data_IF_376001933387
#
_entry.id   IF_376001933387
#
_cell.length_a   1.000
_cell.length_b   1.000
_cell.length_c   1.000
_cell.angle_alpha   90.00
_cell.angle_beta   90.00
_cell.angle_gamma   90.00
#
_symmetry.space_group_name_H-M   'P 1'
#
loop_
_entity.id
_entity.type
_entity.pdbx_description
1 polymer ?
#
# COMPACT_ATOMS: atom_id res chain seq x y z
N UNK A 1 33.16 66.20 6.42
CA UNK A 1 33.76 66.44 5.35
C UNK A 1 34.57 65.50 4.74
N UNK A 2 34.32 64.85 3.68
CA UNK A 2 35.83 63.72 3.10
C UNK A 2 34.81 62.39 2.94
N UNK A 3 34.34 61.94 1.90
CA UNK A 3 33.96 60.55 0.98
C UNK A 3 35.24 60.14 0.78
N UNK A 4 35.63 58.70 0.32
CA UNK A 4 35.99 58.26 -0.92
C UNK A 4 35.92 56.85 -0.72
N UNK A 5 35.00 56.47 -2.01
CA UNK A 5 35.51 55.36 -2.44
C UNK A 5 36.40 55.00 -3.14
N UNK A 6 36.59 53.65 -3.27
CA UNK A 6 37.16 52.92 -4.47
C UNK A 6 37.24 51.34 -4.08
N UNK A 7 37.43 50.66 -4.83
CA UNK A 7 37.04 49.33 -5.34
C UNK A 7 39.09 49.14 -5.88
N UNK A 8 38.90 47.87 -5.59
CA UNK A 8 39.59 46.80 -6.72
C UNK A 8 40.26 45.52 -5.79
N UNK A 9 39.47 44.26 -6.12
CA UNK A 9 40.02 42.80 -6.48
C UNK A 9 40.88 41.94 -5.65
N UNK A 10 40.69 40.74 -5.43
CA UNK A 10 40.86 39.66 -5.43
C UNK A 10 41.47 38.73 -4.65
N UNK A 11 41.28 37.98 -3.78
CA UNK A 11 42.67 36.34 -3.75
C UNK A 11 41.68 35.42 -3.11
N UNK A 12 41.59 34.52 -3.88
CA UNK A 12 41.13 33.14 -3.44
C UNK A 12 41.72 32.45 -2.05
N UNK A 13 41.12 32.09 -1.51
CA UNK A 13 40.99 31.49 -0.23
C UNK A 13 39.67 30.34 0.36
N UNK A 14 40.72 29.03 -0.88
CA UNK A 14 39.06 28.21 -0.39
C UNK A 14 39.43 27.98 0.87
N UNK A 15 38.31 27.68 1.87
CA UNK A 15 38.34 26.29 2.60
C UNK A 15 37.37 25.91 2.51
N UNK A 16 37.72 24.36 2.31
CA UNK A 16 36.41 23.63 2.43
C UNK A 16 35.44 23.00 3.47
N UNK A 17 34.49 23.06 3.56
CA UNK A 17 33.11 23.04 4.21
C UNK A 17 31.79 22.76 3.53
N UNK A 18 31.81 21.59 2.95
CA UNK A 18 30.48 21.23 2.55
C UNK A 18 30.65 19.72 3.15
N UNK A 19 30.23 19.69 4.31
CA UNK A 19 29.84 18.15 5.24
C UNK A 19 29.74 16.97 3.58
N UNK A 20 30.06 15.66 4.19
CA UNK A 20 29.68 14.31 3.24
C UNK A 20 27.88 14.44 2.59
N UNK A 21 27.90 14.80 1.88
CA UNK A 21 26.38 14.39 1.64
C UNK A 21 26.26 12.95 1.70
N UNK A 22 25.52 12.46 2.78
CA UNK A 22 24.71 11.46 2.42
C UNK A 22 23.54 11.40 1.06
N UNK A 23 24.15 10.50 0.27
CA UNK A 23 23.37 10.74 -1.00
C UNK A 23 21.64 10.26 -0.70
N UNK A 24 21.14 11.52 -0.47
CA UNK A 24 19.61 11.47 -0.86
C UNK A 24 19.00 10.48 -1.96
N UNK A 25 19.33 8.98 -1.55
CA UNK A 25 18.32 8.21 -2.81
C UNK A 25 17.25 8.84 -3.21
N UNK A 26 17.23 9.17 -4.88
CA UNK A 26 16.11 9.69 -5.01
C UNK A 26 14.60 8.58 -4.37
N UNK A 27 13.89 9.44 -3.38
CA UNK A 27 12.58 8.93 -3.35
C UNK A 27 11.55 8.94 -4.51
N UNK A 28 11.07 7.16 -4.89
CA UNK A 28 10.49 7.72 -6.07
C UNK A 28 9.52 8.46 -6.71
N UNK A 29 9.97 9.76 -8.01
CA UNK A 29 8.87 10.77 -8.13
C UNK A 29 7.96 9.37 -8.60
N UNK A 30 6.52 9.70 -8.52
CA UNK A 30 5.15 9.10 -9.20
C UNK A 30 5.55 9.88 -10.84
N UNK A 31 6.45 8.83 -11.60
CA UNK A 31 6.88 9.27 -12.61
C UNK A 31 5.24 8.87 -13.50
N UNK A 32 4.48 9.74 -13.97
CA UNK A 32 3.73 10.14 -14.67
C UNK A 32 2.90 8.81 -15.23
N UNK A 33 2.90 7.72 -14.92
CA UNK A 33 2.15 6.48 -15.31
C UNK A 33 0.44 7.28 -14.82
N UNK A 34 -0.34 7.28 -15.70
CA UNK A 34 -2.18 7.65 -15.14
C UNK A 34 -2.42 7.27 -14.60
N UNK A 35 -2.60 7.11 -13.60
CA UNK A 35 -3.96 5.54 -12.84
C UNK A 35 -4.98 5.12 -13.83
N UNK A 36 -5.18 4.26 -14.34
CA UNK A 36 -6.32 3.85 -15.08
C UNK A 36 -7.06 2.82 -14.12
N UNK A 37 -7.94 3.45 -13.00
CA UNK A 37 -8.57 2.61 -12.08
C UNK A 37 -9.92 2.99 -12.40
N UNK A 38 -11.04 2.56 -12.26
CA UNK A 38 -12.36 2.58 -12.71
C UNK A 38 -13.30 2.16 -10.78
N UNK A 39 -11.87 2.27 -9.75
CA UNK A 39 -12.16 1.88 -8.42
C UNK A 39 -12.71 3.64 -8.14
N UNK A 40 -13.52 3.76 -7.24
CA UNK A 40 -14.57 5.25 -7.01
C UNK A 40 -13.33 5.52 -5.31
N UNK A 41 -13.01 6.47 -5.01
CA UNK A 41 -12.18 6.58 -3.66
C UNK A 41 -13.17 7.96 -3.04
N UNK A 42 -13.54 6.92 -1.73
CA UNK A 42 -13.92 8.54 -0.97
C UNK A 42 -13.25 8.49 0.22
N UNK A 43 -12.66 9.19 0.56
CA UNK A 43 -11.75 9.31 1.62
C UNK A 43 -11.66 11.16 2.06
N UNK A 44 -10.72 11.48 2.52
CA UNK A 44 -10.14 12.58 2.91
C UNK A 44 -9.04 12.37 2.25
N UNK A 45 -8.28 13.64 1.87
CA UNK A 45 -7.30 13.94 0.64
C UNK A 45 -6.30 13.19 1.42
N UNK A 46 -5.54 13.32 2.67
CA UNK A 46 -4.67 12.22 3.19
C UNK A 46 -4.36 10.79 2.99
N UNK A 47 -5.86 10.48 3.16
CA UNK A 47 -6.14 9.24 3.01
C UNK A 47 -5.91 8.59 1.24
N UNK A 48 -6.97 9.63 0.58
CA UNK A 48 -6.91 9.70 -0.58
C UNK A 48 -5.61 9.28 -1.26
N UNK A 49 -4.66 10.01 -1.33
CA UNK A 49 -3.22 10.19 -1.73
C UNK A 49 -2.71 8.71 -1.08
N UNK A 50 -2.53 8.28 -0.32
CA UNK A 50 -1.90 6.94 -0.14
C UNK A 50 -2.81 5.89 -0.45
N UNK A 51 -4.27 5.80 -1.29
CA UNK A 51 -5.19 4.91 -1.75
C UNK A 51 -4.65 5.19 -3.11
N UNK A 52 -4.34 5.92 -4.14
CA UNK A 52 -3.85 6.43 -5.12
C UNK A 52 -2.44 5.69 -5.44
N UNK A 53 -1.71 6.11 -4.71
CA UNK A 53 -0.11 5.75 -4.35
C UNK A 53 -0.28 3.77 -4.27
N UNK A 54 -0.94 3.01 -3.76
CA UNK A 54 -1.46 1.83 -3.40
C UNK A 54 -1.41 0.80 -4.87
N UNK A 55 -2.67 1.86 -5.58
CA UNK A 55 -3.33 1.73 -6.82
C UNK A 55 -2.40 1.59 -7.91
N UNK A 56 -1.43 2.73 -7.64
CA UNK A 56 -0.21 2.94 -8.91
C UNK A 56 0.72 1.58 -8.23
N UNK A 57 1.23 1.37 -7.27
CA UNK A 57 1.94 0.08 -7.08
C UNK A 57 1.42 -1.16 -7.21
N UNK A 58 0.48 -1.39 -7.38
CA UNK A 58 -0.37 -2.49 -7.79
C UNK A 58 -0.48 -2.72 -9.53
N UNK A 59 -0.85 -1.63 -9.95
CA UNK A 59 -0.60 -1.20 -11.46
C UNK A 59 0.79 -1.08 -11.96
N UNK A 60 1.74 -1.13 -11.48
CA UNK A 60 3.42 -0.71 -11.90
C UNK A 60 4.27 -1.88 -11.65
N UNK A 61 3.79 -2.86 -10.52
CA UNK A 61 4.78 -3.68 -9.82
C UNK A 61 4.03 -4.69 -9.79
N UNK A 62 2.54 -5.31 -9.61
CA UNK A 62 2.00 -6.42 -9.47
C UNK A 62 0.66 -6.64 -10.40
N UNK A 63 0.67 -6.53 -11.99
CA UNK A 63 -0.29 -6.03 -12.58
C UNK A 63 -1.40 -6.79 -12.69
N UNK A 64 -1.46 -8.16 -12.03
CA UNK A 64 -2.84 -8.94 -11.92
C UNK A 64 -2.99 -8.70 -10.96
N UNK A 65 -2.49 -8.52 -10.21
CA UNK A 65 -3.32 -7.73 -8.74
C UNK A 65 -3.97 -6.51 -8.55
N UNK A 66 -3.36 -5.64 -9.62
CA UNK A 66 -4.24 -4.36 -9.80
C UNK A 66 -5.54 -4.81 -10.72
N UNK A 67 -5.74 -6.04 -11.92
CA UNK A 67 -6.60 -6.22 -12.14
C UNK A 67 -7.94 -7.08 -11.42
N UNK A 68 -6.83 -7.71 -10.39
CA UNK A 68 -7.80 -8.17 -9.24
C UNK A 68 -8.61 -7.22 -8.48
N UNK A 69 -8.02 -6.31 -8.41
CA UNK A 69 -8.51 -4.74 -7.11
C UNK A 69 -9.46 -4.12 -8.24
N UNK A 70 -8.99 -3.84 -9.68
CA UNK A 70 -9.83 -3.09 -10.28
C UNK A 70 -10.93 -3.47 -11.08
N UNK A 71 -11.28 -4.68 -11.23
CA UNK A 71 -12.17 -5.54 -11.92
C UNK A 71 -13.43 -5.79 -10.50
N UNK A 72 -13.07 -5.77 -9.38
CA UNK A 72 -13.51 -6.44 -8.29
C UNK A 72 -14.17 -5.36 -7.33
N UNK A 73 -13.34 -4.43 -7.54
CA UNK A 73 -13.79 -3.57 -5.98
C UNK A 73 -14.32 -2.05 -6.92
N UNK A 74 -15.97 -2.00 -6.53
CA UNK A 74 -16.40 -0.41 -6.65
C UNK A 74 -15.82 0.66 -6.45
N UNK A 75 -15.89 0.22 -4.57
CA UNK A 75 -15.20 1.36 -4.01
C UNK A 75 -14.01 1.17 -2.65
N UNK A 76 -13.32 2.15 -3.09
CA UNK A 76 -12.54 2.24 -1.49
C UNK A 76 -13.02 3.74 -0.60
N UNK A 77 -13.77 3.48 0.20
CA UNK A 77 -14.40 4.17 1.40
C UNK A 77 -14.03 4.39 3.14
N UNK A 78 -12.98 5.60 3.43
CA UNK A 78 -13.11 5.69 4.99
C UNK A 78 -14.70 5.80 5.62
N UNK A 79 -14.36 5.21 6.48
CA UNK A 79 -15.87 4.42 7.58
C UNK A 79 -15.94 5.73 8.38
N UNK A 80 -17.25 5.77 9.06
CA UNK A 80 -17.90 6.47 9.92
C UNK A 80 -17.43 5.93 11.17
N UNK A 81 -17.90 4.37 10.45
CA UNK A 81 -17.68 3.56 12.14
C UNK A 81 -16.65 2.73 12.50
N UNK A 82 -16.72 1.74 13.86
CA UNK A 82 -16.08 1.60 14.15
C UNK A 82 -15.36 -0.28 14.08
N UNK A 83 -14.36 -0.38 13.79
CA UNK A 83 -14.04 -1.87 12.98
C UNK A 83 -13.53 -2.82 14.78
N UNK A 84 -14.00 -4.26 14.65
CA UNK A 84 -14.00 -4.68 15.67
C UNK A 84 -12.68 -5.65 15.47
N UNK A 85 -12.05 -6.23 14.27
CA UNK A 85 -10.69 -6.05 13.68
C UNK A 85 -10.13 -5.57 12.55
N UNK A 86 -9.08 -5.03 12.40
CA UNK A 86 -8.22 -4.97 11.29
C UNK A 86 -8.32 -3.47 11.00
N UNK A 87 -7.87 -3.22 10.28
CA UNK A 87 -7.65 -1.61 9.43
C UNK A 87 -8.86 -1.12 8.67
N UNK A 88 -8.56 -2.16 7.76
CA UNK A 88 -9.82 -2.46 6.63
C UNK A 88 -11.04 -3.42 6.92
N UNK A 89 -11.80 -3.78 5.98
CA UNK A 89 -12.98 -4.74 5.81
C UNK A 89 -13.57 -4.30 4.91
N UNK A 90 -13.88 -5.66 3.71
CA UNK A 90 -14.96 -5.58 2.84
C UNK A 90 -16.86 -5.82 3.27
N UNK A 91 -17.49 -5.03 3.09
CA UNK A 91 -18.95 -4.78 3.30
C UNK A 91 -19.44 -6.44 2.15
N UNK A 92 -19.76 -7.03 2.67
CA UNK A 92 -20.21 -8.45 2.02
C UNK A 92 -21.81 -8.11 1.23
N UNK A 93 -21.09 -8.42 -0.11
CA UNK A 93 -21.89 -8.49 -1.30
C UNK A 93 -22.47 -7.30 -1.88
N UNK A 94 -21.61 -6.28 -1.47
CA UNK A 94 -21.47 -4.66 -1.99
C UNK A 94 -19.86 -4.59 -3.18
N UNK A 95 -19.40 -5.06 -3.11
CA UNK A 95 -17.68 -4.67 -3.71
C UNK A 95 -16.89 -3.02 -2.91
N UNK A 96 -17.49 -3.26 -2.12
CA UNK A 96 -17.33 -1.89 -1.22
C UNK A 96 -15.85 -2.19 -0.10
N UNK A 97 -14.88 -1.79 -0.60
CA UNK A 97 -13.83 -2.09 0.91
C UNK A 97 -14.01 -0.53 1.82
N UNK A 98 -14.31 -0.85 3.08
CA UNK A 98 -13.99 0.39 4.32
C UNK A 98 -12.60 0.21 4.94
N UNK A 99 -11.98 1.48 5.39
CA UNK A 99 -10.68 1.75 6.02
C UNK A 99 -11.04 2.58 7.09
N UNK A 100 -10.93 2.58 8.11
CA UNK A 100 -10.79 3.53 9.42
C UNK A 100 -9.93 4.75 9.23
N UNK A 101 -8.91 4.71 8.83
CA UNK A 101 -7.66 5.38 8.55
C UNK A 101 -6.63 4.76 8.13
N UNK A 102 -5.36 5.36 7.53
CA UNK A 102 -4.74 4.97 6.65
C UNK A 102 -3.12 6.28 6.95
N UNK A 103 -3.23 7.33 7.02
CA UNK A 103 -2.70 8.15 7.31
C UNK A 103 -1.59 8.19 8.71
N UNK A 104 -0.91 8.51 8.73
CA UNK A 104 0.18 8.11 9.88
C UNK A 104 0.51 6.39 10.51
N UNK A 105 -0.04 5.56 9.94
CA UNK A 105 -0.31 4.50 10.61
C UNK A 105 0.00 3.56 9.37
N UNK A 106 0.05 3.43 8.14
CA UNK A 106 0.18 2.46 7.49
C UNK A 106 1.06 3.31 5.68
N UNK A 107 1.45 2.44 4.94
CA UNK A 107 2.61 2.92 3.99
C UNK A 107 1.33 2.58 3.18
N UNK A 108 1.36 3.28 1.28
CA UNK A 108 1.01 2.42 0.48
C UNK A 108 1.04 1.18 0.10
N UNK A 109 2.35 0.35 0.42
CA UNK A 109 2.49 -1.11 0.85
C UNK A 109 1.55 -1.69 1.40
N UNK A 110 1.58 -1.48 2.73
CA UNK A 110 0.33 -2.07 3.26
C UNK A 110 -1.06 -1.51 3.23
N UNK A 111 -1.25 -1.04 2.59
CA UNK A 111 -2.38 -0.33 1.77
C UNK A 111 -2.80 -1.27 0.53
N UNK A 112 -2.00 -1.79 -0.23
CA UNK A 112 -2.09 -2.68 -1.69
C UNK A 112 -2.43 -4.14 -1.31
N UNK A 113 -1.72 -4.32 -0.30
CA UNK A 113 -1.46 -5.83 0.38
C UNK A 113 -3.29 -5.76 1.02
N UNK A 114 -3.05 -4.93 1.46
CA UNK A 114 -4.91 -4.60 2.42
C UNK A 114 -6.35 -4.95 1.29
N UNK A 115 -5.70 -4.35 -0.10
CA UNK A 115 -6.48 -3.82 -1.19
C UNK A 115 -6.22 -5.45 -1.87
N UNK A 116 -5.55 -6.26 -1.69
CA UNK A 116 -5.31 -7.86 -2.56
C UNK A 116 -6.14 -8.41 -1.78
N UNK A 117 -6.48 -8.65 -0.27
CA UNK A 117 -6.85 -9.34 0.63
C UNK A 117 -8.27 -9.14 0.17
N UNK A 118 -8.44 -7.94 0.71
CA UNK A 118 -10.11 -7.83 0.33
C UNK A 118 -10.79 -8.06 -0.99
N UNK A 119 -9.99 -7.61 -2.25
CA UNK A 119 -10.40 -7.63 -3.08
C UNK A 119 -10.61 -9.54 -3.44
N UNK A 120 -9.93 -10.12 -2.98
CA UNK A 120 -9.92 -11.72 -2.75
C UNK A 120 -11.05 -12.35 -2.59
N UNK A 121 -11.90 -11.77 -0.92
CA UNK A 121 -12.72 -11.90 -0.46
C UNK A 121 -14.12 -11.33 -1.47
N UNK A 122 -13.61 -10.47 -1.72
CA UNK A 122 -14.88 -9.56 -2.87
C UNK A 122 -15.29 -10.90 -3.83
N UNK A 123 -14.18 -11.20 -4.45
CA UNK A 123 -14.49 -12.36 -6.00
C UNK A 123 -14.83 -13.85 -5.02
N UNK A 124 -14.52 -14.20 -3.81
CA UNK A 124 -15.03 -15.19 -3.32
C UNK A 124 -16.62 -15.12 -3.02
N UNK A 125 -17.16 -13.53 -2.64
CA UNK A 125 -18.39 -13.65 -2.42
C UNK A 125 -19.29 -13.31 -3.60
N UNK A 126 -18.95 -12.81 -4.75
CA UNK A 126 -19.20 -12.86 -5.82
C UNK A 126 -19.95 -14.84 -6.46
N UNK A 127 -18.55 -15.46 -5.95
CA UNK A 127 -19.33 -16.67 -6.27
C UNK A 127 -19.83 -17.07 -5.42
N UNK A 128 -20.85 -16.37 -4.51
CA UNK A 128 -21.69 -17.35 -3.64
C UNK A 128 -20.75 -17.93 -1.94
N UNK A 129 -19.15 -17.92 -2.51
CA UNK A 129 -18.36 -18.27 -1.05
C UNK A 129 -18.71 -17.68 0.56
N UNK A 130 -19.15 -18.11 1.38
CA UNK A 130 -19.24 -17.16 2.56
C UNK A 130 -17.66 -16.92 3.26
N UNK A 131 -17.24 -16.28 4.11
CA UNK A 131 -16.30 -15.97 4.34
C UNK A 131 -15.98 -17.38 5.25
N UNK A 132 -14.96 -17.98 5.36
CA UNK A 132 -14.91 -19.08 5.47
C UNK A 132 -13.36 -19.38 6.36
N UNK A 133 -12.45 -20.16 6.57
CA UNK A 133 -11.19 -20.48 6.79
C UNK A 133 -10.81 -20.69 5.64
N UNK A 134 -11.32 -21.51 4.50
CA UNK A 134 -10.53 -21.66 3.18
C UNK A 134 -10.73 -19.94 2.74
N UNK A 135 -11.87 -19.56 2.46
CA UNK A 135 -11.60 -18.03 2.14
C UNK A 135 -10.65 -17.23 2.48
N UNK A 136 -10.35 -17.22 3.82
CA UNK A 136 -9.52 -16.33 4.35
C UNK A 136 -7.80 -17.05 4.13
N UNK A 137 -7.63 -18.03 4.17
CA UNK A 137 -6.49 -18.77 3.45
C UNK A 137 -6.20 -18.41 1.98
N UNK A 138 -7.13 -18.60 1.22
CA UNK A 138 -6.78 -17.94 0.24
C UNK A 138 -6.59 -16.60 -0.21
N UNK A 139 -7.16 -15.79 0.59
CA UNK A 139 -6.72 -14.67 0.39
C UNK A 139 -5.33 -14.12 0.88
N UNK A 140 -4.99 -15.09 1.95
CA UNK A 140 -3.48 -14.93 2.20
C UNK A 140 -2.83 -15.86 0.92
N UNK A 141 -2.85 -16.75 0.60
CA UNK A 141 -2.13 -16.81 -0.38
C UNK A 141 -1.59 -16.17 -1.68
N UNK A 142 -2.94 -15.26 -1.89
CA UNK A 142 -2.87 -14.12 -2.79
C UNK A 142 -2.06 -12.87 -2.30
N UNK A 143 -1.92 -12.73 -0.80
CA UNK A 143 -0.69 -11.69 -0.27
C UNK A 143 0.33 -11.97 -0.28
N UNK A 144 0.41 -13.47 0.12
CA UNK A 144 2.02 -13.90 -0.30
C UNK A 144 2.37 -13.56 -1.71
N UNK A 145 1.81 -14.49 -2.95
CA UNK A 145 2.03 -13.86 -4.21
C UNK A 145 1.81 -12.86 -4.62
N UNK A 146 1.22 -11.61 -3.87
CA UNK A 146 1.65 -10.28 -3.89
C UNK A 146 2.85 -9.59 -3.74
N UNK A 147 3.55 -10.27 -2.52
CA UNK A 147 4.69 -10.25 -1.78
C UNK A 147 5.88 -10.46 -3.05
N UNK A 148 5.74 -11.86 -3.46
CA UNK A 148 6.78 -12.48 -4.58
C UNK A 148 6.55 -11.36 -5.81
N UNK A 149 5.82 -10.88 -6.39
CA UNK A 149 5.53 -10.41 -7.34
C UNK A 149 6.03 -8.89 -7.04
N UNK A 150 6.03 -8.25 -6.02
CA UNK A 150 6.71 -7.53 -5.14
C UNK A 150 8.13 -7.05 -4.78
N UNK A 151 8.76 -8.62 -4.51
CA UNK A 151 10.13 -8.57 -4.37
C UNK A 151 10.82 -8.35 -5.90
N UNK A 152 10.30 -8.82 -6.67
CA UNK A 152 10.83 -9.17 -8.29
C UNK A 152 10.86 -7.58 -8.75
N UNK A 153 9.84 -6.81 -8.58
CA UNK A 153 9.68 -5.71 -9.36
C UNK A 153 10.37 -4.58 -8.54
N UNK A 154 10.49 -4.46 -7.65
CA UNK A 154 11.34 -3.87 -6.43
C UNK A 154 12.44 -4.28 -6.07
N UNK A 155 13.02 -5.30 -6.59
CA UNK A 155 14.56 -5.16 -6.46
C UNK A 155 15.04 -5.50 -4.76
N UNK A 156 14.15 -5.81 -3.59
CA UNK A 156 14.02 -5.58 -2.57
C UNK A 156 12.94 -6.90 -1.89
N UNK A 157 13.77 -7.23 -0.85
CA UNK A 157 13.20 -8.36 -0.16
C UNK A 157 11.71 -7.91 0.73
N UNK A 158 10.60 -9.06 1.04
CA UNK A 158 9.51 -9.14 1.58
C UNK A 158 9.48 -10.06 2.28
N UNK A 159 10.81 -10.84 2.32
CA UNK A 159 10.38 -12.44 3.07
C UNK A 159 9.72 -12.10 4.50
N UNK A 160 10.12 -11.13 5.29
CA UNK A 160 9.55 -11.10 6.75
C UNK A 160 8.27 -10.88 6.61
N UNK A 161 7.53 -10.23 5.85
CA UNK A 161 6.17 -10.19 5.48
C UNK A 161 5.39 -11.59 4.87
N UNK A 162 6.14 -11.95 4.18
CA UNK A 162 5.79 -13.27 3.45
C UNK A 162 5.76 -14.57 4.41
N UNK A 163 6.69 -14.55 5.41
CA UNK A 163 6.70 -15.05 6.75
C UNK A 163 5.65 -15.22 7.39
N UNK A 164 5.44 -13.89 8.01
CA UNK A 164 4.27 -13.38 8.68
C UNK A 164 2.68 -14.05 7.90
N UNK A 165 2.72 -14.25 6.83
CA UNK A 165 1.44 -14.25 5.89
C UNK A 165 1.75 -16.34 6.25
N UNK A 166 2.32 -16.18 6.14
CA UNK A 166 2.34 -17.78 5.88
C UNK A 166 2.20 -18.42 7.48
N UNK A 167 2.78 -17.49 8.43
CA UNK A 167 2.51 -18.05 9.81
C UNK A 167 1.13 -18.02 10.25
N UNK A 168 0.53 -16.79 9.16
CA UNK A 168 -1.43 -16.71 9.76
C UNK A 168 -2.01 -17.88 9.10
N UNK A 169 -1.33 -18.15 7.71
CA UNK A 169 -1.82 -19.47 7.48
C UNK A 169 -1.96 -20.59 7.98
N UNK A 170 -0.61 -21.45 9.01
CA UNK A 170 -0.81 -22.59 9.64
C UNK A 170 -1.20 -21.68 10.85
N UNK A 171 -1.64 -20.81 11.70
CA UNK A 171 -2.43 -20.49 13.01
C UNK A 171 -3.73 -20.84 12.03
N UNK A 172 -4.37 -20.66 11.18
CA UNK A 172 -5.42 -20.51 10.43
C UNK A 172 -5.94 -22.05 10.44
N UNK A 173 -5.24 -22.50 9.85
CA UNK A 173 -5.20 -24.20 9.39
C UNK A 173 -5.10 -25.18 10.87
N UNK A 174 -4.66 -24.61 11.69
CA UNK A 174 -5.01 -25.06 13.43
C UNK A 174 -6.01 -25.04 13.79
N UNK A 175 -6.97 -24.17 13.41
CA UNK A 175 -7.94 -23.84 14.16
C UNK A 175 -8.09 -22.60 15.48
N UNK A 176 -6.47 -21.73 15.13
CA UNK A 176 -6.00 -20.65 16.43
C UNK A 176 -6.00 -19.18 15.97
N UNK A 177 -6.51 -19.22 14.58
CA UNK A 177 -7.05 -17.83 14.19
C UNK A 177 -8.12 -18.10 13.27
N UNK A 178 -9.49 -17.08 13.09
CA UNK A 178 -10.38 -16.95 13.29
C UNK A 178 -11.27 -18.23 13.77
N UNK A 179 -11.36 -19.13 14.57
CA UNK A 179 -11.90 -20.23 15.15
C UNK A 179 -13.12 -20.22 15.16
N UNK A 180 -13.86 -18.80 15.14
CA UNK A 180 -15.51 -18.93 14.40
C UNK A 180 -16.04 -19.15 13.49
N UNK A 181 -14.66 -18.70 12.19
CA UNK A 181 -15.17 -19.68 10.34
C UNK A 181 -15.24 -20.74 10.35
N UNK A 182 -16.43 -21.47 9.72
CA UNK A 182 -16.61 -22.41 9.65
C UNK A 182 -15.19 -23.29 8.87
#
# INVERSE_FOLDING_TARGET
>A
MKKFFATIAVALILLQLVGCGAEKKPEPKQEAAVLRSNVKITADAANEKLILGALWILQERAPDFFRLVDENVLEIRKSDGSFTTGPVKTIEGTGRIEFKGFAGAYSEYNIADFLVHEATHIVDQKKGLRLSKAAEIRAREAEIEFFKQLETAEKRSFASMIKFVENEIVQIRAGKLYADLD
#
